data_IF_698089874392
#
_entry.id   IF_698089874392
#
_cell.length_a   1.000
_cell.length_b   1.000
_cell.length_c   1.000
_cell.angle_alpha   90.00
_cell.angle_beta   90.00
_cell.angle_gamma   90.00
#
_symmetry.space_group_name_H-M   'P 1'
#
loop_
_entity.id
_entity.type
_entity.pdbx_description
1 polymer ?
#
# COMPACT_ATOMS: atom_id res chain seq x y z
N UNK A 1 -2.86 26.91 -5.36
CA UNK A 1 -3.73 26.73 -5.29
C UNK A 1 -3.17 25.66 -5.28
N UNK A 2 -3.41 25.66 -4.55
CA UNK A 2 -3.24 24.99 -4.49
C UNK A 2 -2.54 23.87 -5.08
N UNK A 3 -1.75 23.58 -5.38
CA UNK A 3 -1.79 22.40 -5.92
C UNK A 3 -1.93 21.33 -5.82
N UNK A 4 -2.76 20.92 -5.80
CA UNK A 4 -3.54 20.47 -6.18
C UNK A 4 -3.00 19.22 -6.82
N UNK A 5 -1.76 18.39 -7.04
CA UNK A 5 -2.00 17.43 -8.01
C UNK A 5 -1.02 16.74 -7.32
N UNK A 6 -0.55 16.95 -6.25
CA UNK A 6 0.40 15.64 -5.50
C UNK A 6 -0.69 14.73 -5.29
N UNK A 7 -0.11 13.44 -5.82
CA UNK A 7 -0.91 12.67 -4.99
C UNK A 7 -1.05 12.02 -3.60
N UNK A 8 -1.84 11.48 -2.78
CA UNK A 8 -2.12 10.92 -1.81
C UNK A 8 -2.05 9.49 -1.55
N UNK A 9 -0.79 9.25 -0.94
CA UNK A 9 -0.27 8.08 -0.04
C UNK A 9 -0.87 7.80 1.36
N UNK A 10 -1.70 6.97 1.22
CA UNK A 10 -1.57 6.44 3.05
C UNK A 10 -1.20 5.52 3.71
N UNK A 11 -0.71 5.58 4.42
CA UNK A 11 0.55 4.90 5.21
C UNK A 11 -0.15 4.10 6.62
N UNK A 12 -0.45 2.32 6.65
CA UNK A 12 -1.27 1.79 7.15
C UNK A 12 0.05 1.32 8.75
N UNK A 13 0.55 1.47 9.41
CA UNK A 13 2.03 0.85 10.49
C UNK A 13 1.94 1.58 11.43
N UNK A 14 2.13 0.80 12.27
CA UNK A 14 1.60 1.14 14.04
C UNK A 14 3.17 1.55 14.65
N UNK A 15 4.29 1.14 14.07
CA UNK A 15 5.68 1.81 14.39
C UNK A 15 5.71 3.08 14.14
N UNK A 16 5.67 3.75 15.31
CA UNK A 16 5.68 5.25 14.78
C UNK A 16 7.07 5.98 14.51
N UNK A 17 8.09 5.21 13.97
CA UNK A 17 9.40 4.93 13.86
C UNK A 17 9.54 5.10 12.38
N UNK A 18 8.87 3.57 12.18
CA UNK A 18 8.67 3.46 10.52
C UNK A 18 7.89 4.27 9.59
N UNK A 19 6.96 4.76 10.37
CA UNK A 19 5.57 5.25 9.76
C UNK A 19 6.03 6.68 9.88
N UNK A 20 6.98 7.30 10.70
CA UNK A 20 7.66 8.60 10.12
C UNK A 20 8.64 8.54 9.12
N UNK A 21 9.67 7.55 8.96
CA UNK A 21 10.55 7.02 7.87
C UNK A 21 9.66 7.08 6.32
N UNK A 22 8.64 6.44 6.64
CA UNK A 22 7.94 6.59 5.21
C UNK A 22 7.76 7.73 4.43
N UNK A 23 6.89 8.41 6.02
CA UNK A 23 6.07 9.73 5.25
C UNK A 23 7.13 10.60 4.35
N UNK A 24 8.44 10.46 5.75
CA UNK A 24 9.32 11.78 5.00
C UNK A 24 10.00 11.30 3.83
N UNK A 25 10.42 10.07 3.42
CA UNK A 25 10.56 9.61 1.98
C UNK A 25 9.73 9.86 1.14
N UNK A 26 8.14 9.60 1.04
CA UNK A 26 7.37 9.89 0.60
C UNK A 26 7.50 11.54 0.31
N UNK A 27 7.19 12.31 1.38
CA UNK A 27 7.11 13.48 1.14
C UNK A 27 8.43 14.48 0.00
N UNK A 28 9.41 13.57 0.74
CA UNK A 28 10.25 14.23 -0.05
C UNK A 28 10.66 13.94 -1.50
N UNK A 29 9.77 12.86 -1.90
CA UNK A 29 9.45 12.32 -3.44
C UNK A 29 8.32 13.09 -3.90
N UNK A 30 7.61 14.46 -3.33
CA UNK A 30 6.74 14.82 -3.82
C UNK A 30 5.39 14.20 -3.88
N UNK A 31 4.93 13.43 -2.91
CA UNK A 31 3.66 12.62 -2.38
C UNK A 31 3.33 13.61 -0.95
N UNK A 32 1.71 13.57 -0.95
CA UNK A 32 1.51 13.92 0.39
C UNK A 32 0.93 12.37 0.76
N UNK A 33 1.65 12.65 2.38
CA UNK A 33 1.56 11.14 3.27
C UNK A 33 0.32 11.50 4.50
N UNK A 34 -0.54 10.49 4.59
CA UNK A 34 -1.21 10.40 5.70
C UNK A 34 -0.52 9.04 6.42
N UNK A 35 -0.38 9.14 7.88
CA UNK A 35 -0.18 8.10 8.57
C UNK A 35 -1.41 7.25 9.55
N UNK A 36 -2.09 6.46 9.48
CA UNK A 36 -2.40 5.95 10.26
C UNK A 36 -1.76 4.18 11.09
N UNK A 37 -2.43 3.85 12.32
CA UNK A 37 -1.70 2.85 12.74
C UNK A 37 -2.64 1.44 12.94
N UNK A 38 -3.89 1.60 12.59
CA UNK A 38 -4.38 0.21 12.40
C UNK A 38 -5.38 0.46 10.97
N UNK A 39 -5.74 -1.26 10.64
CA UNK A 39 -6.82 -1.61 9.67
C UNK A 39 -8.21 -0.58 9.68
N UNK A 40 -9.04 -0.40 10.91
CA UNK A 40 -9.53 0.13 11.46
C UNK A 40 -10.06 1.33 11.02
N UNK A 41 -8.47 2.46 11.55
CA UNK A 41 -8.51 3.91 11.02
C UNK A 41 -8.18 3.87 9.56
N UNK A 42 -7.48 2.79 9.30
CA UNK A 42 -7.47 2.61 7.36
C UNK A 42 -8.80 2.98 6.54
N UNK A 43 -9.85 2.19 7.48
CA UNK A 43 -10.90 2.21 6.62
C UNK A 43 -11.61 3.39 6.96
N UNK A 44 -11.50 3.95 7.76
CA UNK A 44 -11.96 4.97 8.35
C UNK A 44 -11.70 6.45 7.50
N UNK A 45 -10.10 6.11 7.48
CA UNK A 45 -9.65 7.60 6.03
C UNK A 45 -10.34 7.51 4.88
N UNK A 46 -9.96 6.08 4.38
CA UNK A 46 -10.77 5.55 3.20
C UNK A 46 -12.01 6.58 2.67
N UNK A 47 -12.49 6.09 4.15
CA UNK A 47 -14.38 6.12 3.77
C UNK A 47 -14.46 8.12 3.41
N UNK A 48 -13.83 8.78 4.40
CA UNK A 48 -13.52 10.45 3.85
C UNK A 48 -12.72 10.71 3.10
N UNK A 49 -11.99 10.11 2.90
CA UNK A 49 -10.82 11.19 1.97
C UNK A 49 -10.16 9.81 0.97
N UNK A 50 -10.32 10.52 0.01
CA UNK A 50 -9.42 9.48 -1.46
C UNK A 50 -7.77 9.47 -0.94
N UNK A 51 -7.62 8.32 -1.54
CA UNK A 51 -6.01 8.12 -1.08
C UNK A 51 -5.68 7.49 -2.63
N UNK A 52 -4.72 7.79 -2.93
CA UNK A 52 -3.90 7.40 -4.70
C UNK A 52 -3.06 5.94 -4.47
N UNK A 53 -2.67 5.81 -3.32
CA UNK A 53 -2.02 4.75 -3.21
C UNK A 53 -2.08 4.17 -1.68
N UNK A 54 -2.16 3.04 -1.35
CA UNK A 54 -2.32 2.54 0.21
C UNK A 54 -1.33 1.69 0.51
N UNK A 55 -0.23 1.88 1.48
CA UNK A 55 0.91 1.27 1.54
C UNK A 55 0.29 0.16 3.40
N UNK A 56 0.53 -1.18 3.48
CA UNK A 56 0.37 -1.73 4.33
C UNK A 56 0.87 -2.36 5.03
N UNK A 57 1.48 -2.44 6.52
CA UNK A 57 2.26 -3.23 7.08
C UNK A 57 1.52 -4.81 6.97
N UNK A 58 2.11 -5.76 6.70
CA UNK A 58 1.86 -7.40 6.83
C UNK A 58 1.00 -7.54 8.23
N UNK A 59 1.94 -6.92 9.72
CA UNK A 59 0.96 -7.37 10.79
C UNK A 59 0.43 -5.82 11.50
N UNK A 60 -0.74 -5.82 11.55
CA UNK A 60 -1.17 -4.48 12.23
C UNK A 60 -1.53 -4.92 13.32
N UNK A 61 -1.65 -3.97 14.39
CA UNK A 61 -2.89 -4.54 16.03
C UNK A 61 -3.84 -5.08 15.95
N UNK A 62 -4.99 -4.65 15.08
CA UNK A 62 -6.27 -4.68 14.91
C UNK A 62 -6.23 -6.16 14.00
N UNK A 63 -5.34 -6.12 12.80
CA UNK A 63 -5.83 -7.28 12.22
C UNK A 63 -4.45 -7.29 10.93
N UNK A 64 -4.63 -8.98 10.34
CA UNK A 64 -3.62 -8.87 9.41
C UNK A 64 -3.71 -8.03 8.64
N UNK A 65 -2.25 -7.59 8.10
CA UNK A 65 -2.72 -6.62 6.49
C UNK A 65 -3.23 -7.23 5.66
N UNK A 66 -3.04 -8.29 5.22
CA UNK A 66 -3.61 -9.35 4.03
C UNK A 66 -5.63 -8.91 4.26
N UNK A 67 -5.66 -8.77 5.44
CA UNK A 67 -7.09 -9.03 5.73
C UNK A 67 -7.28 -7.82 5.19
N UNK A 68 -6.80 -6.42 5.64
CA UNK A 68 -7.70 -5.15 5.10
C UNK A 68 -7.20 -5.08 3.85
N UNK A 69 -6.20 -5.58 3.07
CA UNK A 69 -5.92 -5.51 1.62
C UNK A 69 -7.31 -6.25 1.28
N UNK A 70 -7.36 -7.41 1.72
CA UNK A 70 -8.57 -8.12 0.89
C UNK A 70 -9.83 -7.33 1.37
N UNK A 71 -9.98 -6.64 2.14
CA UNK A 71 -11.89 -5.96 2.13
C UNK A 71 -11.28 -4.60 1.33
N UNK A 72 -10.19 -3.91 1.11
CA UNK A 72 -10.58 -3.11 0.05
C UNK A 72 -10.52 -3.92 -1.39
N UNK A 73 -9.99 -4.95 -1.82
CA UNK A 73 -10.29 -5.46 -3.27
C UNK A 73 -11.55 -5.64 -3.60
N UNK A 74 -12.90 -5.67 -1.90
CA UNK A 74 -13.85 -6.40 -2.54
C UNK A 74 -14.88 -5.11 -2.42
N UNK A 75 -14.30 -3.82 -2.39
CA UNK A 75 -15.22 -2.95 -2.28
C UNK A 75 -14.73 -2.16 -3.73
N UNK A 76 -16.08 -1.91 -4.60
CA UNK A 76 -15.95 -1.71 -5.97
C UNK A 76 -15.44 0.03 -5.82
N UNK A 77 -15.49 0.47 -4.96
CA UNK A 77 -15.42 1.84 -4.45
C UNK A 77 -13.61 1.72 -4.71
N UNK A 78 -12.64 1.17 -4.68
CA UNK A 78 -11.58 0.99 -4.99
C UNK A 78 -10.56 0.06 -5.79
N UNK A 79 -11.81 -0.13 -6.59
CA UNK A 79 -11.18 -1.05 -7.55
C UNK A 79 -9.90 0.01 -8.42
N UNK A 80 -9.42 0.85 -8.41
CA UNK A 80 -8.35 1.46 -8.42
C UNK A 80 -8.06 1.87 -7.64
N UNK A 81 -7.50 1.05 -6.59
CA UNK A 81 -6.06 2.00 -5.69
C UNK A 81 -5.59 0.85 -5.41
N UNK A 82 -4.04 0.95 -6.17
CA UNK A 82 -3.09 0.16 -5.62
C UNK A 82 -2.29 0.12 -4.58
N UNK A 83 -2.52 -1.18 -3.87
CA UNK A 83 -2.17 -1.22 -2.69
C UNK A 83 -0.34 -2.43 -2.98
N UNK A 84 0.77 -1.89 -1.61
CA UNK A 84 1.56 -2.92 -1.29
C UNK A 84 1.77 -2.37 0.16
N UNK A 85 2.12 -4.17 0.31
CA UNK A 85 2.68 -3.96 1.56
C UNK A 85 4.25 -3.79 2.03
N UNK A 86 4.36 -3.02 2.68
CA UNK A 86 5.78 -3.03 3.43
C UNK A 86 6.03 -3.51 4.54
N UNK A 87 6.89 -4.80 4.81
CA UNK A 87 6.75 -5.91 5.82
C UNK A 87 8.43 -6.52 5.98
N UNK A 88 8.30 -7.10 7.02
CA UNK A 88 9.90 -7.65 7.85
C UNK A 88 9.78 -9.10 7.64
N UNK A 89 8.33 -9.33 7.12
CA UNK A 89 7.81 -10.83 7.37
C UNK A 89 8.64 -11.19 5.92
N UNK A 90 8.70 -11.23 5.29
CA UNK A 90 9.20 -11.75 4.02
C UNK A 90 9.95 -11.03 2.83
N UNK A 91 11.21 -11.55 2.55
CA UNK A 91 11.82 -11.07 1.16
C UNK A 91 11.02 -11.02 -0.34
N UNK A 92 10.77 -10.15 -0.73
CA UNK A 92 10.23 -9.67 -1.94
C UNK A 92 11.34 -9.20 -2.70
N UNK A 93 11.04 -9.91 -4.48
CA UNK A 93 12.26 -9.02 -4.64
C UNK A 93 11.34 -9.16 -6.71
N UNK A 94 9.86 -8.80 -6.15
CA UNK A 94 9.76 -8.83 -8.00
C UNK A 94 8.42 -7.63 -8.11
N UNK A 95 8.31 -7.45 -9.13
CA UNK A 95 7.33 -6.50 -9.11
C UNK A 95 5.98 -5.83 -8.92
N UNK A 96 4.92 -5.47 -8.85
CA UNK A 96 3.80 -5.73 -8.62
C UNK A 96 3.00 -6.22 -9.96
N UNK A 97 1.79 -6.56 -9.18
CA UNK A 97 1.06 -7.67 -10.00
C UNK A 97 -0.60 -6.81 -9.92
N UNK A 98 -0.87 -6.15 -11.20
CA UNK A 98 -2.36 -6.11 -11.13
C UNK A 98 -2.92 -5.12 -10.10
N UNK A 99 -1.62 -3.69 -9.43
CA UNK A 99 -1.38 -3.15 -8.86
C UNK A 99 -1.55 -3.59 -7.11
N UNK A 100 -0.94 -4.88 -7.05
CA UNK A 100 -0.73 -5.10 -5.94
C UNK A 100 0.55 -5.46 -5.39
N UNK A 101 1.38 -5.21 -4.51
CA UNK A 101 2.74 -5.62 -4.19
C UNK A 101 3.04 -5.25 -2.99
N UNK A 102 4.72 -5.50 -2.72
CA UNK A 102 4.87 -5.85 -1.64
C UNK A 102 6.54 -5.25 -1.85
N UNK A 103 6.85 -4.57 -0.37
CA UNK A 103 8.58 -4.61 -0.07
C UNK A 103 9.04 -4.73 1.32
N UNK A 104 10.01 -4.98 0.74
CA UNK A 104 10.80 -5.98 2.03
C UNK A 104 11.03 -4.72 3.28
N UNK A 105 10.91 -4.79 4.19
CA UNK A 105 12.03 -4.08 5.24
C UNK A 105 13.19 -5.11 5.55
N UNK A 106 14.40 -3.80 5.90
CA UNK A 106 14.27 -2.57 5.50
C UNK A 106 14.89 -2.15 4.02
N UNK A 107 14.48 -0.87 3.98
CA UNK A 107 14.35 -0.38 2.81
C UNK A 107 14.54 1.29 2.28
N UNK A 108 15.26 1.36 1.38
CA UNK A 108 15.65 2.65 0.61
C UNK A 108 14.36 3.75 0.52
N UNK A 109 14.72 5.05 0.47
CA UNK A 109 13.61 5.70 0.21
C UNK A 109 13.38 5.74 -1.43
N UNK A 110 14.34 5.89 -1.81
CA UNK A 110 13.96 5.83 -3.27
C UNK A 110 13.52 4.60 -3.30
N UNK A 111 13.38 3.22 -3.21
CA UNK A 111 12.85 1.94 -3.76
C UNK A 111 11.29 1.89 -3.19
N UNK A 112 11.40 2.98 -1.98
CA UNK A 112 9.43 3.21 -1.93
C UNK A 112 9.13 4.34 -2.36
N UNK A 113 9.94 5.05 -3.12
CA UNK A 113 9.37 6.02 -4.30
C UNK A 113 8.99 5.31 -5.39
N UNK A 114 10.06 4.32 -5.88
CA UNK A 114 10.19 4.04 -7.49
C UNK A 114 8.61 3.42 -7.09
N UNK A 115 8.91 2.36 -6.32
CA UNK A 115 7.14 1.28 -6.04
C UNK A 115 5.75 2.18 -6.03
N UNK A 116 6.05 3.53 -5.58
CA UNK A 116 4.89 4.04 -5.72
C UNK A 116 4.77 4.87 -7.19
N UNK A 117 5.69 5.42 -7.82
CA UNK A 117 5.70 5.60 -9.07
C UNK A 117 4.81 4.39 -10.02
N UNK A 118 5.80 3.03 -9.79
CA UNK A 118 5.16 2.43 -10.45
C UNK A 118 3.53 2.08 -10.46
N UNK A 119 3.57 2.02 -8.73
CA UNK A 119 1.63 1.91 -9.02
C UNK A 119 0.82 2.51 -8.95
N UNK A 120 1.09 4.24 -9.47
CA UNK A 120 0.12 5.11 -10.18
C UNK A 120 0.65 4.44 -11.49
N UNK A 121 1.69 4.97 -12.09
CA UNK A 121 1.67 4.12 -13.85
C UNK A 121 0.68 3.04 -13.89
N UNK A 122 0.35 2.33 -12.81
CA UNK A 122 -0.57 0.72 -13.18
C UNK A 122 -2.19 1.55 -13.46
N UNK A 123 -2.17 2.42 -12.06
CA UNK A 123 -3.76 3.09 -12.49
C UNK A 123 -3.91 4.02 -13.10
N UNK A 124 -2.46 5.12 -13.42
CA UNK A 124 -3.17 6.16 -14.69
C UNK A 124 -3.15 5.24 -15.94
N UNK A 125 -3.10 4.19 -16.10
CA UNK A 125 -2.98 3.33 -17.30
C UNK A 125 -4.57 2.57 -16.95
N UNK A 126 -5.25 2.19 -16.28
CA UNK A 126 -6.80 1.96 -16.31
C UNK A 126 -7.04 0.82 -15.27
N UNK A 127 -6.01 0.61 -14.54
CA UNK A 127 -6.04 -0.76 -13.67
C UNK A 127 -6.33 -2.13 -14.21
N UNK A 128 -7.29 -2.88 -13.32
CA UNK A 128 -6.94 -4.17 -13.78
C UNK A 128 -8.24 -4.98 -12.94
N UNK A 129 -8.63 -5.48 -13.80
CA UNK A 129 -9.83 -6.66 -13.29
C UNK A 129 -9.93 -7.17 -12.02
N UNK A 130 -10.76 -7.05 -11.38
CA UNK A 130 -10.91 -7.41 -9.56
C UNK A 130 -10.57 -8.68 -9.46
N UNK A 131 -10.38 -9.55 -10.80
CA UNK A 131 -10.23 -11.11 -10.29
C UNK A 131 -8.41 -11.04 -10.72
N UNK A 132 -8.58 -10.27 -11.52
CA UNK A 132 -6.40 -10.81 -11.29
C UNK A 132 -6.33 -10.08 -10.15
N UNK A 133 -6.44 -8.52 -9.73
CA UNK A 133 -6.22 -7.93 -7.81
C UNK A 133 -5.83 -9.44 -6.76
N UNK A 134 -7.29 -9.92 -7.42
CA UNK A 134 -7.08 -11.11 -6.14
C UNK A 134 -6.24 -12.40 -6.16
N UNK A 135 -6.38 -12.60 -7.20
CA UNK A 135 -5.41 -13.53 -7.49
C UNK A 135 -3.69 -13.11 -7.19
N UNK A 136 -3.34 -11.78 -7.20
CA UNK A 136 -2.16 -11.18 -7.06
C UNK A 136 -2.15 -11.31 -5.47
N UNK A 137 -3.08 -10.92 -4.71
CA UNK A 137 -2.97 -10.84 -3.58
C UNK A 137 -2.84 -12.57 -2.56
N UNK A 138 -3.82 -13.50 -3.06
CA UNK A 138 -3.62 -14.37 -2.64
C UNK A 138 -2.39 -15.32 -2.79
N UNK A 139 -1.09 -14.91 -4.32
CA UNK A 139 -0.37 -15.22 -4.19
C UNK A 139 0.97 -14.69 -2.99
N UNK A 140 0.62 -13.34 -2.61
CA UNK A 140 0.75 -13.15 -1.97
C UNK A 140 1.35 -13.32 -0.54
N UNK A 141 -0.30 -13.58 -0.45
CA UNK A 141 -0.85 -14.53 0.98
C UNK A 141 -0.01 -16.09 1.07
N UNK A 142 0.13 -16.53 0.40
CA UNK A 142 0.73 -17.67 0.22
C UNK A 142 1.84 -17.48 0.29
N UNK A 143 2.63 -16.55 0.05
CA UNK A 143 4.34 -15.94 0.66
C UNK A 143 4.09 -15.63 1.91
N UNK A 144 3.42 -15.21 2.13
CA UNK A 144 3.20 -14.93 3.58
C UNK A 144 3.51 -15.91 4.53
N UNK A 145 2.29 -16.77 4.09
CA UNK A 145 2.18 -18.07 5.16
C UNK A 145 3.60 -19.17 5.03
N UNK A 146 3.90 -19.35 3.56
CA UNK A 146 4.75 -20.21 3.59
C UNK A 146 6.53 -20.18 3.47
N UNK A 147 6.71 -18.69 3.14
CA UNK A 147 8.29 -18.02 3.12
C UNK A 147 8.74 -17.46 4.64
N UNK A 148 7.73 -17.23 5.40
CA UNK A 148 7.83 -16.98 6.98
C UNK A 148 8.14 -17.82 8.02
#
# INVERSE_FOLDING_TARGET
MVETGAPAVLIVEDDAGVRGFLSCALESGGYLAVGVRTGEAAMAVLGESAADVILIDGILPDMHGVRLARAILEDPAFERLPISFVTGAIRVGRQPVAGVGALSKPLLARELVEAVEALLRWREAGGSPVAERQAALAELEHIFLVGA
#
